data_IF_623942186308
#
_entry.id   IF_623942186308
#
_cell.length_a   1.000
_cell.length_b   1.000
_cell.length_c   1.000
_cell.angle_alpha   90.00
_cell.angle_beta   90.00
_cell.angle_gamma   90.00
#
_symmetry.space_group_name_H-M   'P 1'
#
loop_
_entity.id
_entity.type
_entity.pdbx_description
1 polymer ?
#
# COMPACT_ATOMS: atom_id res chain seq x y z
N UNK A 1 9.52 -21.79 3.19
CA UNK A 1 8.52 -20.33 2.38
C UNK A 1 7.22 -20.52 2.27
N UNK A 2 6.29 -19.73 2.68
CA UNK A 2 4.79 -20.27 3.22
C UNK A 2 4.28 -18.65 1.85
N UNK A 3 3.96 -19.76 0.33
CA UNK A 3 3.04 -19.89 -0.28
C UNK A 3 1.64 -19.08 -0.20
N UNK A 4 0.97 -17.67 -0.37
CA UNK A 4 -0.68 -17.59 -0.73
C UNK A 4 -0.70 -18.25 -2.02
N UNK A 5 -2.23 -18.46 -1.70
CA UNK A 5 -3.43 -19.07 -3.21
C UNK A 5 -3.85 -18.25 -3.40
N UNK A 6 -4.75 -18.50 -4.39
CA UNK A 6 -6.23 -17.55 -4.89
C UNK A 6 -6.84 -17.61 -3.50
N UNK A 7 -6.74 -18.58 -2.76
CA UNK A 7 -8.12 -18.94 -1.58
C UNK A 7 -7.58 -17.42 -0.42
N UNK A 8 -6.34 -17.69 -0.23
CA UNK A 8 -5.68 -16.17 0.65
C UNK A 8 -6.17 -14.75 0.36
N UNK A 9 -6.09 -14.78 -1.14
CA UNK A 9 -6.40 -13.48 -2.13
C UNK A 9 -8.00 -13.14 -1.52
N UNK A 10 -8.76 -14.46 -1.98
CA UNK A 10 -10.11 -14.03 -1.84
C UNK A 10 -10.44 -13.78 -0.49
N UNK A 11 -9.91 -14.30 0.61
CA UNK A 11 -10.22 -14.20 2.40
C UNK A 11 -10.01 -12.85 2.15
N UNK A 12 -8.89 -11.95 1.99
CA UNK A 12 -8.18 -10.84 1.91
C UNK A 12 -9.59 -9.86 0.92
N UNK A 13 -9.88 -10.14 0.29
CA UNK A 13 -11.10 -9.43 -0.38
C UNK A 13 -12.00 -8.89 0.56
N UNK A 14 -12.49 -10.15 0.54
CA UNK A 14 -13.61 -10.59 1.63
C UNK A 14 -13.90 -9.40 3.06
N UNK A 15 -12.60 -9.66 3.92
CA UNK A 15 -12.11 -8.76 5.05
C UNK A 15 -12.03 -7.54 4.66
N UNK A 16 -11.77 -7.19 3.36
CA UNK A 16 -11.65 -5.54 2.89
C UNK A 16 -12.85 -4.94 2.38
N UNK A 17 -13.72 -6.13 1.84
CA UNK A 17 -15.16 -5.11 1.74
C UNK A 17 -15.73 -4.81 3.13
N UNK A 18 -15.84 -5.77 4.29
CA UNK A 18 -15.85 -5.36 5.36
C UNK A 18 -15.70 -4.37 6.32
N UNK A 19 -14.65 -3.75 5.51
CA UNK A 19 -14.04 -2.30 6.07
C UNK A 19 -14.62 -1.30 5.23
N UNK A 20 -15.48 -0.34 5.56
CA UNK A 20 -16.67 0.41 5.45
C UNK A 20 -15.57 1.87 5.19
N UNK A 21 -15.03 2.02 6.48
CA UNK A 21 -14.15 3.06 6.50
C UNK A 21 -12.91 3.11 5.80
N UNK A 22 -12.23 1.96 5.59
CA UNK A 22 -10.82 1.94 4.48
C UNK A 22 -11.50 1.63 3.33
N UNK A 23 -12.40 1.42 3.08
CA UNK A 23 -13.38 1.71 1.42
C UNK A 23 -13.99 2.99 0.99
N UNK A 24 -14.28 3.73 1.90
CA UNK A 24 -14.85 5.03 1.61
C UNK A 24 -13.18 5.66 1.34
N UNK A 25 -12.15 5.65 2.23
CA UNK A 25 -11.32 6.41 2.20
C UNK A 25 -10.25 5.85 0.64
N UNK A 26 -10.22 4.54 -0.01
CA UNK A 26 -10.10 4.45 -0.84
C UNK A 26 -10.69 4.98 -1.93
N UNK A 27 -12.16 5.07 -2.11
CA UNK A 27 -12.61 4.99 -3.06
C UNK A 27 -12.70 6.48 -2.89
N UNK A 28 -12.86 7.90 -2.21
CA UNK A 28 -12.42 9.14 -2.25
C UNK A 28 -11.31 9.18 -2.59
N UNK A 29 -10.46 8.63 -2.37
CA UNK A 29 -8.85 9.42 -3.26
C UNK A 29 -8.64 8.85 -4.35
N UNK A 30 -9.15 7.62 -4.58
CA UNK A 30 -9.17 7.08 -6.41
C UNK A 30 -10.06 7.98 -7.15
N UNK A 31 -11.14 8.48 -6.38
CA UNK A 31 -11.98 9.74 -7.88
C UNK A 31 -11.38 11.05 -8.00
N UNK A 32 -10.40 11.09 -6.65
CA UNK A 32 -9.81 12.27 -6.85
C UNK A 32 -8.58 12.51 -7.71
N UNK A 33 -8.11 11.19 -7.75
CA UNK A 33 -7.04 10.79 -8.59
C UNK A 33 -6.96 11.04 -10.14
N UNK A 34 -8.51 10.40 -10.49
CA UNK A 34 -9.23 9.90 -11.24
C UNK A 34 -9.20 11.16 -11.93
N UNK A 35 -10.13 12.20 -11.48
CA UNK A 35 -10.24 13.88 -12.05
C UNK A 35 -9.52 14.80 -12.52
N UNK A 36 -8.02 13.91 -11.35
CA UNK A 36 -6.80 15.26 -11.25
C UNK A 36 -5.57 14.56 -11.89
N UNK A 37 -5.59 13.91 -12.78
CA UNK A 37 -4.54 12.54 -13.09
C UNK A 37 -2.85 13.36 -13.12
N UNK A 38 -2.73 14.65 -13.42
CA UNK A 38 -1.67 15.05 -13.12
C UNK A 38 -1.34 15.61 -12.10
N UNK A 39 0.41 16.06 -12.32
CA UNK A 39 1.31 16.70 -11.31
C UNK A 39 1.56 18.22 -10.79
N UNK A 40 0.56 18.68 -12.06
CA UNK A 40 1.35 20.36 -12.03
C UNK A 40 0.12 21.49 -11.75
N UNK A 41 -0.37 21.16 -10.99
CA UNK A 41 -1.28 21.77 -10.25
C UNK A 41 -1.40 22.09 -9.06
N UNK A 42 -0.93 23.42 -8.47
CA UNK A 42 -0.47 23.54 -7.27
C UNK A 42 -2.35 22.43 -6.23
N UNK A 43 -3.13 22.87 -6.14
CA UNK A 43 -4.65 23.12 -5.74
C UNK A 43 -4.87 21.33 -5.52
N UNK A 44 -4.47 20.98 -6.70
CA UNK A 44 -4.50 19.06 -6.63
C UNK A 44 -3.56 18.62 -6.26
N UNK A 45 -1.99 18.81 -6.32
CA UNK A 45 -0.91 18.33 -5.69
C UNK A 45 -1.42 18.15 -4.05
N UNK A 46 -2.04 19.64 -3.73
CA UNK A 46 -1.66 19.55 -1.90
C UNK A 46 -2.90 18.59 -1.98
N UNK A 47 -4.11 18.87 -2.60
CA UNK A 47 -5.54 17.86 -1.81
C UNK A 47 -4.72 16.15 -2.00
N UNK A 48 -4.14 16.19 -3.14
CA UNK A 48 -3.40 14.51 -3.60
C UNK A 48 -2.93 13.91 -1.99
N UNK A 49 -1.61 14.94 -1.57
CA UNK A 49 -0.86 14.99 -0.59
C UNK A 49 -1.44 14.72 0.64
N UNK A 50 -2.56 15.58 1.22
CA UNK A 50 -3.75 15.75 2.17
C UNK A 50 -4.12 14.13 2.17
N UNK A 51 -5.04 13.78 1.45
CA UNK A 51 -5.89 12.70 1.40
C UNK A 51 -4.71 11.57 1.50
N UNK A 52 -4.00 11.33 0.82
CA UNK A 52 -2.93 10.25 0.63
C UNK A 52 -2.38 10.35 1.95
N UNK A 53 -1.86 11.54 2.98
CA UNK A 53 -1.36 11.04 3.69
C UNK A 53 -2.39 11.29 5.14
N UNK A 54 -3.32 11.58 4.54
CA UNK A 54 -4.21 11.61 6.63
C UNK A 54 -5.32 10.41 5.91
N UNK A 55 -6.05 9.57 4.74
CA UNK A 55 -6.40 8.41 5.15
C UNK A 55 -5.90 7.24 5.17
N UNK A 56 -4.75 7.63 4.07
CA UNK A 56 -3.54 6.18 4.28
C UNK A 56 -2.66 6.24 5.39
N UNK A 57 -2.73 7.00 6.28
CA UNK A 57 -2.11 7.26 7.12
C UNK A 57 -0.30 7.24 6.89
N UNK A 58 0.17 7.97 5.79
CA UNK A 58 1.61 8.13 5.35
C UNK A 58 2.28 8.67 5.77
N UNK A 59 2.12 9.15 7.10
CA UNK A 59 3.41 9.45 7.89
C UNK A 59 4.49 11.13 7.69
N UNK A 60 3.85 11.48 6.60
CA UNK A 60 5.01 12.80 5.99
C UNK A 60 4.58 14.13 7.17
N UNK A 61 5.54 14.52 7.94
CA UNK A 61 5.40 15.40 8.62
C UNK A 61 5.25 17.00 8.06
N UNK A 62 5.82 17.64 6.92
CA UNK A 62 5.31 18.93 6.39
C UNK A 62 5.18 18.33 4.97
N UNK A 63 3.47 18.34 5.02
CA UNK A 63 3.15 17.79 3.72
C UNK A 63 2.87 19.21 2.61
N UNK A 64 3.18 20.27 2.97
CA UNK A 64 3.50 21.53 1.96
C UNK A 64 4.72 21.74 1.43
N UNK A 65 5.78 20.82 1.78
CA UNK A 65 7.01 20.62 1.51
C UNK A 65 6.73 19.77 0.48
N UNK A 66 6.19 18.58 0.60
CA UNK A 66 6.17 17.32 -0.04
C UNK A 66 5.32 17.84 -1.17
N UNK A 67 4.42 18.62 -1.15
CA UNK A 67 3.78 19.62 -2.16
C UNK A 67 4.65 20.62 -3.35
N UNK A 68 5.68 20.90 -2.67
CA UNK A 68 6.38 21.73 -3.61
C UNK A 68 7.46 21.19 -4.32
N UNK A 69 8.02 20.00 -3.51
CA UNK A 69 9.00 18.79 -4.12
C UNK A 69 8.66 18.14 -5.18
N UNK A 70 7.23 17.73 -5.11
CA UNK A 70 6.25 17.38 -5.93
C UNK A 70 6.44 17.76 -7.70
N UNK A 71 5.93 19.10 -7.30
CA UNK A 71 5.75 20.71 -7.87
C UNK A 71 6.91 20.30 -8.82
N UNK A 72 8.18 20.61 -8.13
CA UNK A 72 9.43 20.18 -8.78
C UNK A 72 10.05 19.12 -9.75
N UNK A 73 9.36 18.13 -9.83
CA UNK A 73 9.69 16.88 -10.32
C UNK A 73 9.40 17.08 -12.05
N UNK A 74 9.92 17.81 -12.58
CA UNK A 74 9.99 17.43 -13.96
C UNK A 74 9.91 15.97 -14.51
N UNK A 75 9.03 16.08 -15.72
CA UNK A 75 8.43 14.54 -16.74
C UNK A 75 8.04 14.06 -15.22
N UNK A 76 7.40 13.86 -13.82
CA UNK A 76 6.60 12.48 -12.92
C UNK A 76 5.78 12.02 -13.93
N UNK A 77 4.70 12.68 -14.66
CA UNK A 77 3.39 12.35 -14.46
C UNK A 77 3.91 11.14 -15.86
N UNK A 78 4.78 11.36 -17.01
CA UNK A 78 5.01 10.51 -18.21
C UNK A 78 5.35 9.00 -17.19
N UNK A 79 6.58 9.11 -16.36
CA UNK A 79 7.17 7.86 -15.60
C UNK A 79 6.21 7.12 -14.90
N UNK A 80 5.20 8.00 -14.19
CA UNK A 80 4.01 7.65 -13.78
C UNK A 80 2.76 6.47 -14.46
N UNK A 81 2.70 7.31 -15.31
CA UNK A 81 1.69 6.74 -16.80
C UNK A 81 2.37 5.10 -17.18
N UNK A 82 3.66 5.51 -17.24
CA UNK A 82 4.75 4.31 -17.80
C UNK A 82 4.70 2.78 -16.64
N UNK A 83 4.56 3.42 -15.87
CA UNK A 83 4.68 2.76 -14.68
C UNK A 83 6.43 2.29 -14.04
N UNK A 84 7.29 3.57 -14.04
CA UNK A 84 8.48 3.62 -13.77
C UNK A 84 8.88 3.68 -12.51
N UNK A 85 9.53 2.87 -11.58
CA UNK A 85 9.78 2.69 -10.28
C UNK A 85 10.45 3.81 -9.85
N UNK A 86 11.23 4.39 -10.20
CA UNK A 86 11.99 5.47 -10.45
C UNK A 86 11.24 6.55 -9.97
N UNK A 87 10.23 6.71 -9.97
CA UNK A 87 8.93 7.89 -9.71
C UNK A 87 8.97 7.88 -8.64
N UNK A 88 8.26 7.01 -7.83
CA UNK A 88 8.71 6.48 -6.07
C UNK A 88 9.73 7.12 -5.23
N UNK A 89 10.97 6.64 -6.19
CA UNK A 89 12.17 7.05 -5.32
C UNK A 89 12.20 8.53 -5.21
N UNK A 90 11.62 9.54 -6.38
CA UNK A 90 12.10 10.99 -6.71
C UNK A 90 10.76 11.46 -5.94
N UNK A 91 9.79 10.88 -5.69
CA UNK A 91 8.23 11.72 -4.54
C UNK A 91 9.11 11.17 -3.41
N UNK A 92 9.60 9.89 -2.97
CA UNK A 92 10.15 9.59 -1.30
C UNK A 92 11.71 10.25 -0.95
N UNK A 93 12.14 11.06 -1.94
CA UNK A 93 13.80 12.02 -1.42
C UNK A 93 13.30 13.08 -1.22
N UNK A 94 12.62 13.97 -0.23
CA UNK A 94 12.59 15.03 0.59
C UNK A 94 13.50 14.94 1.81
N UNK A 95 13.73 15.48 2.82
CA UNK A 95 14.77 15.54 3.96
C UNK A 95 14.56 14.19 4.56
N UNK A 96 13.46 13.66 4.43
CA UNK A 96 13.22 12.08 5.19
C UNK A 96 12.92 11.34 3.92
N UNK A 97 13.29 9.95 4.12
CA UNK A 97 12.75 8.64 2.65
C UNK A 97 11.14 8.39 2.83
N UNK A 98 10.00 9.42 2.56
CA UNK A 98 8.78 9.06 2.75
C UNK A 98 8.06 7.47 1.97
N UNK A 99 8.87 7.11 1.60
CA UNK A 99 8.90 5.99 0.64
C UNK A 99 7.23 5.25 0.92
N UNK A 100 6.71 5.29 2.36
CA UNK A 100 5.53 4.54 2.38
C UNK A 100 4.34 5.90 1.97
N UNK A 101 4.33 7.43 2.07
CA UNK A 101 4.15 7.86 1.17
C UNK A 101 4.38 8.12 0.15
N UNK A 102 4.99 8.02 -0.85
CA UNK A 102 5.51 7.71 -2.04
C UNK A 102 5.03 6.61 -3.16
N UNK A 103 4.85 5.86 -2.52
CA UNK A 103 4.40 4.31 -2.85
C UNK A 103 3.11 4.24 -3.53
N UNK A 104 1.95 4.83 -2.09
CA UNK A 104 0.55 5.25 -1.66
C UNK A 104 0.24 6.42 -3.08
N UNK A 105 0.71 7.39 -2.99
CA UNK A 105 0.82 8.46 -3.98
C UNK A 105 0.68 8.08 -5.20
N UNK A 106 2.05 7.34 -5.92
CA UNK A 106 1.96 6.71 -7.41
C UNK A 106 1.14 5.09 -7.25
N UNK A 107 0.78 5.12 -6.29
CA UNK A 107 -1.04 4.13 -6.36
C UNK A 107 -1.95 4.08 -7.16
N UNK A 108 -2.02 4.85 -6.38
CA UNK A 108 -3.51 6.14 -6.94
C UNK A 108 -3.33 6.98 -7.82
N UNK A 109 -2.12 6.88 -8.61
CA UNK A 109 -1.92 7.30 -9.90
C UNK A 109 -1.72 5.87 -11.12
N UNK A 110 -1.63 5.21 -10.71
CA UNK A 110 -1.47 4.28 -11.40
C UNK A 110 -1.27 2.96 -10.86
N UNK A 111 -2.48 1.86 -9.97
CA UNK A 111 -2.56 0.96 -9.70
C UNK A 111 -2.48 -0.39 -10.36
N UNK A 112 -2.02 -0.35 -11.33
CA UNK A 112 -1.22 -1.40 -12.20
C UNK A 112 -0.16 -1.81 -12.16
N UNK A 113 0.77 -0.25 -12.22
CA UNK A 113 2.10 -0.59 -11.74
C UNK A 113 2.67 -0.21 -10.34
N UNK A 114 2.07 0.17 -9.65
CA UNK A 114 2.70 0.60 -8.18
C UNK A 114 1.66 -0.21 -7.03
N UNK A 115 2.73 -1.46 -6.58
CA UNK A 115 2.23 -1.48 -5.54
C UNK A 115 2.60 -0.79 -4.24
N UNK A 116 1.95 -0.95 -2.96
CA UNK A 116 2.25 -0.64 -2.07
C UNK A 116 3.25 -0.61 -1.16
N UNK A 117 4.08 0.20 -0.50
CA UNK A 117 4.70 0.23 0.64
C UNK A 117 4.48 0.06 1.63
N UNK A 118 4.33 -0.43 2.80
CA UNK A 118 3.76 0.18 4.17
C UNK A 118 4.49 -0.90 4.83
N UNK A 119 4.44 -0.64 6.53
CA UNK A 119 5.12 -1.16 7.16
C UNK A 119 4.36 -2.84 7.52
N UNK A 120 2.95 -2.87 7.40
CA UNK A 120 2.45 -4.18 7.18
C UNK A 120 2.94 -4.91 6.22
N UNK A 121 2.84 -4.41 4.76
CA UNK A 121 3.22 -5.32 3.77
C UNK A 121 4.29 -6.01 3.84
N UNK A 122 5.85 -4.81 4.52
CA UNK A 122 7.10 -5.70 4.75
C UNK A 122 7.26 -6.40 5.92
N UNK A 123 6.38 -6.35 6.86
CA UNK A 123 6.14 -7.13 7.70
C UNK A 123 5.57 -9.01 7.35
N UNK A 124 4.75 -8.78 6.62
CA UNK A 124 4.26 -9.89 5.98
C UNK A 124 4.76 -10.32 5.13
N UNK A 125 5.57 -10.04 3.91
CA UNK A 125 7.12 -10.48 3.36
C UNK A 125 8.29 -11.34 4.15
N UNK A 126 8.47 -10.30 5.73
CA UNK A 126 9.17 -10.88 6.61
C UNK A 126 8.87 -11.79 7.17
N UNK A 127 7.47 -12.63 7.39
CA UNK A 127 6.84 -13.58 7.61
C UNK A 127 6.93 -14.60 6.90
N UNK A 128 6.16 -14.31 5.25
CA UNK A 128 5.98 -15.38 4.59
C UNK A 128 7.21 -15.73 3.18
N UNK A 129 8.52 -15.46 3.55
CA UNK A 129 9.65 -15.75 2.99
C UNK A 129 10.26 -16.56 3.81
N UNK A 130 10.61 -16.90 5.11
CA UNK A 130 11.09 -17.77 5.78
C UNK A 130 12.40 -17.55 6.62
N UNK A 131 13.22 -16.32 5.47
CA UNK A 131 14.39 -15.65 5.93
C UNK A 131 14.05 -14.05 6.48
N UNK A 132 14.86 -13.73 7.21
CA UNK A 132 14.35 -12.57 8.42
C UNK A 132 14.55 -11.38 7.85
N UNK A 133 13.94 -11.10 6.24
CA UNK A 133 14.40 -9.79 5.84
C UNK A 133 12.94 -8.65 6.46
N UNK A 134 14.15 -8.30 7.59
CA UNK A 134 12.61 -7.49 8.41
C UNK A 134 12.95 -6.01 7.94
N UNK A 135 13.43 -5.65 6.47
CA UNK A 135 13.22 -4.43 5.94
C UNK A 135 13.95 -4.45 4.30
N UNK A 136 13.56 -3.51 3.90
CA UNK A 136 13.67 -3.05 2.45
C UNK A 136 14.51 -1.67 2.08
N UNK A 137 15.98 -1.96 1.64
CA UNK A 137 16.68 -0.72 1.74
C UNK A 137 15.71 0.20 0.67
N UNK A 138 15.63 -0.01 -0.10
CA UNK A 138 14.65 1.03 -1.15
C UNK A 138 12.83 0.39 -1.84
N UNK A 139 12.85 0.85 -2.46
CA UNK A 139 11.25 1.01 -3.00
C UNK A 139 11.80 -0.43 -4.21
N UNK A 140 12.33 0.03 -5.12
CA UNK A 140 12.82 -0.93 -5.89
C UNK A 140 13.22 -2.56 -5.71
N UNK A 141 13.85 -2.45 -4.53
CA UNK A 141 14.46 -4.02 -3.77
C UNK A 141 12.95 -4.42 -3.02
N UNK A 142 11.81 -3.68 -3.05
CA UNK A 142 10.52 -4.22 -2.30
C UNK A 142 9.74 -4.72 -3.49
N UNK A 143 9.56 -3.88 -4.32
CA UNK A 143 9.28 -4.41 -5.62
C UNK A 143 9.21 -5.47 -6.46
N UNK A 144 10.63 -5.44 -6.44
CA UNK A 144 11.25 -6.88 -7.06
C UNK A 144 10.87 -8.12 -6.53
N UNK A 145 11.27 -7.79 -5.33
CA UNK A 145 11.00 -9.00 -3.89
C UNK A 145 9.21 -9.82 -4.30
N UNK A 146 8.74 -9.11 -3.76
CA UNK A 146 7.02 -8.82 -4.31
C UNK A 146 6.32 -9.40 -5.96
N UNK A 147 7.24 -8.84 -6.59
CA UNK A 147 7.12 -9.17 -8.03
C UNK A 147 7.51 -10.78 -7.96
N UNK A 148 8.69 -11.25 -7.78
CA UNK A 148 9.28 -12.37 -7.50
C UNK A 148 8.47 -13.60 -6.93
N UNK A 149 7.79 -12.94 -5.63
CA UNK A 149 7.10 -13.54 -4.66
C UNK A 149 5.76 -13.96 -5.36
N UNK A 150 4.83 -12.95 -5.73
CA UNK A 150 3.64 -13.38 -6.51
C UNK A 150 3.90 -14.02 -7.44
N UNK A 151 4.97 -14.19 -8.62
CA UNK A 151 5.20 -15.39 -9.75
C UNK A 151 5.53 -16.46 -9.41
N UNK A 152 6.66 -16.87 -7.90
CA UNK A 152 6.25 -17.86 -7.05
C UNK A 152 5.28 -18.71 -6.64
N UNK A 153 4.25 -17.78 -6.52
CA UNK A 153 2.93 -17.79 -6.03
C UNK A 153 2.18 -18.72 -6.95
N UNK A 154 2.31 -18.20 -8.26
CA UNK A 154 1.35 -18.34 -9.14
C UNK A 154 -0.31 -17.14 -9.50
N UNK A 155 0.34 -15.96 -8.81
CA UNK A 155 -0.55 -14.95 -8.60
C UNK A 155 -0.28 -13.91 -9.76
N UNK A 156 0.33 -14.19 -10.82
CA UNK A 156 0.37 -12.84 -11.49
C UNK A 156 -0.63 -12.25 -12.27
N UNK A 157 -1.55 -13.35 -12.31
CA UNK A 157 -3.07 -12.83 -12.82
C UNK A 157 -3.67 -11.63 -11.90
N UNK A 158 -3.79 -11.75 -10.20
CA UNK A 158 -4.04 -11.30 -9.04
C UNK A 158 -3.28 -9.52 -9.40
N UNK A 159 -4.35 -8.37 -9.70
CA UNK A 159 -3.59 -7.44 -9.21
C UNK A 159 -3.41 -6.66 -8.79
N UNK A 160 -2.30 -5.60 -8.65
CA UNK A 160 -1.21 -5.10 -6.97
C UNK A 160 -1.88 -5.07 -5.87
N UNK A 161 -3.60 -3.97 -6.31
CA UNK A 161 -4.50 -3.82 -5.50
C UNK A 161 -5.18 -4.93 -4.52
N UNK A 162 -5.39 -6.44 -5.17
CA UNK A 162 -5.88 -7.23 -4.60
C UNK A 162 -4.83 -7.79 -3.60
N UNK A 163 -3.41 -7.85 -4.61
CA UNK A 163 -2.41 -8.51 -3.74
C UNK A 163 -1.82 -7.74 -1.93
N UNK A 164 -1.71 -6.02 -2.46
CA UNK A 164 -1.55 -5.32 -1.47
C UNK A 164 -2.32 -5.75 -0.36
N UNK A 165 -4.10 -5.95 -0.54
CA UNK A 165 -4.78 -5.80 0.57
C UNK A 165 -4.52 -7.35 1.14
N UNK A 166 -3.90 -8.36 0.77
CA UNK A 166 -3.34 -9.44 1.07
C UNK A 166 -2.78 -9.32 2.20
N UNK A 167 -1.05 -8.32 1.60
CA UNK A 167 -0.20 -8.11 1.94
C UNK A 167 -0.35 -7.82 3.59
N UNK A 168 -1.46 -6.61 3.06
CA UNK A 168 -1.63 -5.34 4.40
C UNK A 168 -2.19 -6.42 5.38
N UNK A 169 -3.38 -6.58 5.02
CA UNK A 169 -4.62 -8.11 5.78
C UNK A 169 -3.62 -8.81 6.56
N UNK A 170 -2.74 -9.48 5.97
CA UNK A 170 -1.69 -10.22 6.93
C UNK A 170 -1.07 -10.10 7.52
N UNK A 171 -0.48 -8.72 7.32
CA UNK A 171 1.02 -7.85 8.44
C UNK A 171 -0.36 -7.71 9.75
N UNK A 172 -1.29 -6.98 9.05
CA UNK A 172 -1.99 -7.00 10.48
C UNK A 172 -2.72 -7.77 11.13
N UNK A 173 -3.05 -9.01 10.72
CA UNK A 173 -3.17 -10.45 11.45
C UNK A 173 -2.03 -10.76 12.13
N UNK A 174 -0.83 -10.50 11.72
CA UNK A 174 0.51 -11.21 12.16
C UNK A 174 1.08 -10.21 14.03
N UNK A 175 0.52 -8.74 13.61
CA UNK A 175 0.41 -8.06 14.23
C UNK A 175 -0.34 -8.04 15.66
N UNK A 176 -2.11 -8.42 15.14
CA UNK A 176 -2.67 -8.65 16.36
C UNK A 176 -2.63 -10.07 17.17
N UNK A 177 -2.01 -11.13 16.29
CA UNK A 177 -1.59 -12.43 17.41
C UNK A 177 -0.77 -12.24 17.88
N UNK A 178 0.01 -10.97 18.05
CA UNK A 178 0.85 -10.71 18.99
C UNK A 178 0.88 -9.71 19.69
N UNK A 179 -0.49 -9.18 20.24
CA UNK A 179 -1.22 -8.28 21.02
C UNK A 179 -0.87 -6.73 20.58
N UNK A 180 -0.56 -6.51 18.99
CA UNK A 180 -0.53 -5.30 18.85
C UNK A 180 -1.54 -4.36 19.30
N UNK A 181 -1.63 -3.18 19.82
CA UNK A 181 -2.62 -1.84 20.36
C UNK A 181 -2.41 -0.99 18.81
N UNK A 182 -1.26 -0.91 17.85
CA UNK A 182 -0.87 0.02 16.65
C UNK A 182 -1.67 -0.35 15.15
N UNK A 183 -2.77 -0.57 15.41
CA UNK A 183 -4.04 -1.23 14.71
C UNK A 183 -4.96 -0.64 14.77
N UNK A 184 -5.66 -0.20 13.36
CA UNK A 184 -6.78 0.54 13.37
C UNK A 184 -8.16 -0.40 14.07
N UNK A 185 -8.97 1.12 14.50
CA UNK A 185 -10.21 0.28 15.70
C UNK A 185 -10.88 -0.74 14.51
N UNK A 186 -11.32 -0.10 13.28
CA UNK A 186 -11.84 -1.07 12.27
C UNK A 186 -11.95 -2.85 11.78
N UNK A 187 -10.94 -2.47 12.07
CA UNK A 187 -9.71 -4.09 11.16
C UNK A 187 -9.50 -4.87 12.90
N UNK A 188 -9.30 -4.30 13.84
CA UNK A 188 -9.59 -4.76 15.45
C UNK A 188 -10.95 -5.40 15.63
N UNK A 189 -11.70 -4.07 15.64
CA UNK A 189 -13.27 -5.00 15.98
C UNK A 189 -13.56 -6.22 14.86
N UNK A 190 -13.29 -5.83 13.51
CA UNK A 190 -13.59 -7.43 13.10
C UNK A 190 -12.59 -8.56 12.75
N UNK A 191 -11.66 -8.48 13.49
CA UNK A 191 -10.48 -9.27 13.79
C UNK A 191 -11.42 -10.33 15.01
N UNK A 192 -12.12 -9.94 16.03
CA UNK A 192 -12.39 -9.77 17.44
C UNK A 192 -13.73 -10.34 17.16
N UNK A 193 -14.19 -10.30 15.72
CA UNK A 193 -15.84 -11.11 15.10
C UNK A 193 -15.70 -12.53 14.94
N UNK A 194 -16.45 -13.51 15.13
CA UNK A 194 -16.77 -14.74 14.79
C UNK A 194 -16.04 -14.85 13.33
N UNK A 195 -16.66 -14.26 12.58
CA UNK A 195 -16.94 -14.05 10.77
C UNK A 195 -15.54 -13.74 10.09
N UNK A 196 -15.25 -12.32 10.40
CA UNK A 196 -13.62 -11.55 10.16
C UNK A 196 -12.62 -12.89 10.89
N UNK A 197 -12.84 -13.28 11.89
CA UNK A 197 -12.16 -13.95 12.55
C UNK A 197 -11.41 -15.30 12.07
N UNK A 198 -12.68 -16.16 11.09
CA UNK A 198 -12.69 -17.48 10.45
C UNK A 198 -11.92 -16.84 9.00
N UNK A 199 -11.98 -15.52 8.92
CA UNK A 199 -11.28 -15.11 6.94
C UNK A 199 -9.85 -14.74 7.30
N UNK A 200 -9.71 -14.27 8.72
CA UNK A 200 -8.04 -13.85 9.01
C UNK A 200 -7.63 -14.99 9.03
N UNK A 201 -7.84 -16.00 9.60
CA UNK A 201 -7.70 -17.51 9.69
C UNK A 201 -7.28 -18.15 8.34
N UNK A 202 -8.04 -17.70 7.44
CA UNK A 202 -7.58 -17.71 5.70
C UNK A 202 -6.73 -17.12 5.03
N UNK A 203 -6.60 -16.59 5.72
CA UNK A 203 -5.26 -15.80 4.82
C UNK A 203 -3.79 -16.57 5.40
N UNK A 204 -3.91 -17.51 5.98
CA UNK A 204 -2.79 -18.39 6.24
C UNK A 204 -2.87 -19.80 5.39
#
# INVERSE_FOLDING_TARGET
>A
MILPGLRNIEAAKELYEMLSDWKLANEVISSYFQDHPGNTKEHSVVTKVVLVNSLYFAGIREPLRMVRHILELHGLDAKLEVGEVEAVERIAKVDWYYISFASKYTHFHNKTAFPIFDSFAVAAMAQLQERGRRSFPSYTKFFETIKAFREQAGLTSVSWENFDKYLWLYGQKKALDKGSRAISKEVRELYDSPVGYGLFERLE
#
